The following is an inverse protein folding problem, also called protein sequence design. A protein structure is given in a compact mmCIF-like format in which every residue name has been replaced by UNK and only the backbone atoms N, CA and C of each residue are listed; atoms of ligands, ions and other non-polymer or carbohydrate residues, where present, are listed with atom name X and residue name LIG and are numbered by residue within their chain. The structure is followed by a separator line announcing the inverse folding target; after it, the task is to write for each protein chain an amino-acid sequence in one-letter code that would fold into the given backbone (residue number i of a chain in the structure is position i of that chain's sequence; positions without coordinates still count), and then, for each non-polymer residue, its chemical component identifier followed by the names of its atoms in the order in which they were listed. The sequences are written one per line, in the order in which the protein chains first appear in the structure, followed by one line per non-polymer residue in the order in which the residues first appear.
data_IF_632311909946
#
_entry.id   IF_632311909946
#
_cell.length_a   1.000
_cell.length_b   1.000
_cell.length_c   1.000
_cell.angle_alpha   90.00
_cell.angle_beta   90.00
_cell.angle_gamma   90.00
#
_symmetry.space_group_name_H-M   'P 1'
#
loop_
_entity.id
_entity.type
_entity.pdbx_description
1 polymer ?
#
# COMPACT_ATOMS: atom_id res chain seq x y z
N UNK A 1 -22.93 -1.59 -7.13
CA UNK A 1 -21.63 -1.08 -6.70
C UNK A 1 -20.77 -2.31 -7.41
N UNK A 2 -19.61 -1.97 -8.08
CA UNK A 2 -18.41 -2.52 -8.98
C UNK A 2 -17.71 -3.72 -8.06
N UNK A 3 -17.34 -4.55 -8.32
CA UNK A 3 -16.72 -5.50 -7.39
C UNK A 3 -14.97 -4.58 -7.12
N UNK A 4 -14.58 -4.10 -7.55
CA UNK A 4 -13.83 -3.19 -7.73
C UNK A 4 -13.63 -2.54 -6.51
N UNK A 5 -14.73 -1.72 -5.53
CA UNK A 5 -14.99 -1.07 -5.13
C UNK A 5 -14.49 -1.75 -3.61
N UNK A 6 -14.69 -2.97 -3.71
CA UNK A 6 -14.67 -4.24 -2.17
C UNK A 6 -13.24 -4.25 -2.23
N UNK A 7 -12.27 -3.60 -3.30
CA UNK A 7 -11.20 -4.52 -2.97
C UNK A 7 -9.98 -4.08 -1.78
N UNK A 8 -10.48 -2.62 -1.71
CA UNK A 8 -10.09 -1.91 -0.53
C UNK A 8 -9.89 -2.92 0.75
N UNK A 9 -10.99 -3.54 1.17
CA UNK A 9 -12.03 -3.92 2.16
C UNK A 9 -11.61 -5.31 2.25
N UNK A 10 -11.54 -6.11 0.98
CA UNK A 10 -10.91 -7.48 0.96
C UNK A 10 -9.96 -7.88 1.20
N UNK A 11 -9.10 -6.70 0.72
CA UNK A 11 -7.28 -6.35 0.87
C UNK A 11 -6.88 -6.37 2.22
N UNK A 12 -7.46 -5.28 2.86
CA UNK A 12 -7.76 -4.74 4.50
C UNK A 12 -7.66 -6.04 5.26
N UNK A 13 -9.16 -6.80 4.81
CA UNK A 13 -9.71 -7.53 6.05
C UNK A 13 -9.15 -9.23 6.02
N UNK A 14 -8.20 -9.17 4.80
CA UNK A 14 -7.16 -10.74 4.63
C UNK A 14 -6.04 -9.90 5.47
N UNK A 15 -5.56 -8.74 5.34
CA UNK A 15 -4.13 -8.39 5.87
C UNK A 15 -4.01 -8.49 7.70
N UNK A 16 -5.33 -8.06 8.12
CA UNK A 16 -5.47 -8.60 9.33
C UNK A 16 -5.37 -9.51 9.73
N UNK A 17 -5.07 -10.75 8.76
CA UNK A 17 -4.90 -12.01 9.46
C UNK A 17 -3.15 -12.09 9.31
N UNK A 18 -2.78 -11.42 9.23
CA UNK A 18 -0.79 -11.23 9.31
C UNK A 18 -0.68 -10.24 10.69
N UNK A 19 -1.84 -10.02 11.27
CA UNK A 19 -1.18 -9.27 12.62
C UNK A 19 -0.79 -10.25 13.54
N UNK A 20 -0.09 -10.43 14.73
CA UNK A 20 0.81 -10.90 15.36
C UNK A 20 1.39 -9.79 16.81
N UNK A 21 2.12 -11.25 17.20
CA UNK A 21 3.13 -10.45 18.61
C UNK A 21 4.22 -9.73 17.61
N UNK A 22 4.38 -8.41 18.03
CA UNK A 22 5.53 -7.76 16.94
C UNK A 22 4.70 -7.12 15.23
N UNK A 23 4.01 -7.42 14.87
CA UNK A 23 3.26 -6.90 13.94
C UNK A 23 1.64 -6.84 13.99
N UNK A 24 1.79 -5.06 14.32
CA UNK A 24 1.12 -4.24 14.13
C UNK A 24 0.12 -4.28 12.66
N UNK A 25 -0.93 -4.44 12.77
CA UNK A 25 -2.02 -4.31 11.49
C UNK A 25 -2.54 -2.58 11.71
N UNK A 26 -3.07 -1.69 10.50
CA UNK A 26 -3.70 -0.91 10.61
C UNK A 26 -4.19 -0.59 9.46
N UNK A 27 -6.17 -0.40 9.93
CA UNK A 27 -7.04 -0.40 8.95
C UNK A 27 -7.12 1.03 7.77
N UNK A 28 -7.73 0.75 6.98
CA UNK A 28 -8.09 2.51 5.76
C UNK A 28 -8.42 3.70 6.69
N UNK A 29 -9.10 3.30 8.19
CA UNK A 29 -9.48 4.33 9.25
C UNK A 29 -8.38 4.67 9.82
N UNK A 30 -7.47 4.55 10.01
CA UNK A 30 -6.04 4.50 11.39
C UNK A 30 -5.22 5.33 10.32
N UNK A 31 -4.47 6.17 11.30
CA UNK A 31 -3.11 6.26 10.81
C UNK A 31 -2.12 5.62 10.32
N UNK A 32 -1.01 5.72 9.60
CA UNK A 32 0.25 5.02 8.99
C UNK A 32 0.95 5.17 10.78
N UNK A 33 1.51 4.15 11.55
CA UNK A 33 2.42 3.83 12.06
C UNK A 33 3.45 5.34 12.12
N UNK A 34 3.69 6.03 12.84
CA UNK A 34 4.68 7.01 12.97
C UNK A 34 3.73 8.49 12.35
N UNK A 35 2.79 8.54 11.66
CA UNK A 35 2.05 9.67 11.82
C UNK A 35 1.09 10.06 12.78
N UNK A 36 1.18 11.43 13.06
CA UNK A 36 -0.58 11.68 13.29
C UNK A 36 -1.68 10.89 13.67
N UNK A 37 -2.56 10.86 14.47
CA UNK A 37 -4.24 10.46 14.59
C UNK A 37 -4.79 11.06 12.92
N UNK A 38 -4.46 12.48 13.11
CA UNK A 38 -5.59 12.97 12.10
C UNK A 38 -4.73 13.05 10.83
N UNK A 39 -4.82 12.05 10.15
CA UNK A 39 -3.89 12.20 8.41
C UNK A 39 -2.91 11.26 8.52
N UNK A 40 -2.78 11.10 7.06
CA UNK A 40 -2.16 9.93 6.55
C UNK A 40 -2.25 8.51 6.75
N UNK A 41 -3.07 8.03 6.42
CA UNK A 41 -3.89 6.47 6.35
C UNK A 41 -3.29 5.68 4.66
N UNK A 42 -3.26 4.52 4.87
CA UNK A 42 -3.16 3.48 3.85
C UNK A 42 -4.63 2.48 3.68
N UNK A 43 -4.55 1.65 2.46
CA UNK A 43 -5.70 1.23 2.37
C UNK A 43 -5.74 -0.32 3.25
N UNK A 44 -4.34 -0.43 3.33
CA UNK A 44 -4.08 -1.48 4.74
C UNK A 44 -2.61 -1.43 4.76
N UNK A 45 -1.96 -1.79 5.87
CA UNK A 45 -0.34 -1.91 6.45
C UNK A 45 -0.28 -2.79 7.29
N UNK A 46 0.93 -3.12 7.36
CA UNK A 46 1.44 -4.12 8.49
C UNK A 46 2.81 -3.53 9.00
N UNK A 47 3.08 -2.93 10.10
CA UNK A 47 4.22 -2.70 10.21
C UNK A 47 5.02 -3.55 11.91
N UNK A 48 6.34 -3.56 11.91
CA UNK A 48 6.71 -3.68 13.48
C UNK A 48 7.95 -2.77 13.42
N UNK A 49 9.24 -2.94 14.17
CA UNK A 49 10.12 -1.70 14.77
C UNK A 49 10.62 -1.22 13.70
N UNK A 50 10.74 -1.79 12.32
CA UNK A 50 12.00 -1.79 11.17
C UNK A 50 11.46 -1.96 10.17
N UNK A 51 10.37 -2.26 9.67
CA UNK A 51 9.60 -2.47 8.29
C UNK A 51 8.35 -2.55 8.67
N UNK A 52 7.82 -1.50 7.04
CA UNK A 52 6.83 -1.09 7.21
C UNK A 52 6.56 -1.71 5.82
N UNK A 53 5.10 -2.46 5.48
CA UNK A 53 4.15 -3.09 4.80
C UNK A 53 3.03 -2.16 4.66
N UNK A 54 2.61 -1.69 2.93
CA UNK A 54 1.51 -0.33 3.35
C UNK A 54 0.71 -0.78 2.08
N UNK A 55 -0.66 -0.47 1.84
CA UNK A 55 -1.49 -0.80 0.50
C UNK A 55 -1.73 0.30 -0.10
N UNK A 56 -1.80 0.67 -1.46
CA UNK A 56 -2.44 1.92 -1.91
C UNK A 56 -3.42 1.78 -2.83
N UNK A 57 -4.60 1.45 -3.27
CA UNK A 57 -5.23 1.07 -4.19
C UNK A 57 -6.13 1.90 -5.05
N UNK A 58 -6.06 2.46 -5.55
CA UNK A 58 -6.27 3.59 -6.52
C UNK A 58 -7.59 2.56 -7.25
N UNK A 59 -8.86 2.75 -6.55
CA UNK A 59 -10.46 2.64 -7.03
C UNK A 59 -10.96 4.12 -7.91
N UNK A 60 -11.18 4.77 -6.73
CA UNK A 60 -11.79 5.97 -7.12
C UNK A 60 -10.70 7.15 -6.71
N UNK A 61 -10.07 7.08 -5.96
CA UNK A 61 -9.03 8.05 -5.38
C UNK A 61 -8.18 9.22 -6.47
N UNK A 62 -8.22 10.83 -6.48
CA UNK A 62 -8.57 11.50 -7.35
C UNK A 62 -6.84 12.09 -7.08
N UNK A 63 -5.89 11.85 -6.18
CA UNK A 63 -4.96 11.64 -5.82
C UNK A 63 -3.91 11.17 -5.76
N UNK A 64 -3.28 9.65 -6.44
CA UNK A 64 -2.21 8.49 -6.50
C UNK A 64 -1.20 9.43 -6.22
N UNK A 65 -0.35 10.06 -6.84
CA UNK A 65 0.64 11.18 -6.18
C UNK A 65 0.52 11.38 -4.90
N UNK A 66 -0.52 11.64 -3.94
CA UNK A 66 -0.21 12.21 -2.40
C UNK A 66 0.17 10.85 -1.75
N UNK A 67 -0.32 9.68 -2.39
CA UNK A 67 -0.55 8.51 -1.63
C UNK A 67 1.20 7.63 -1.95
N UNK A 68 1.93 8.16 -2.72
CA UNK A 68 3.28 7.72 -2.51
C UNK A 68 4.32 8.63 -2.09
N UNK A 69 3.55 10.45 -2.08
CA UNK A 69 4.81 11.07 -1.27
C UNK A 69 4.41 11.40 0.11
N UNK A 70 3.37 10.55 0.71
CA UNK A 70 3.14 10.59 2.37
C UNK A 70 4.24 9.64 2.98
N UNK A 71 5.31 8.66 1.84
CA UNK A 71 6.07 7.61 2.60
C UNK A 71 7.39 8.35 2.38
N UNK A 72 7.77 9.78 1.54
CA UNK A 72 8.94 10.78 1.81
C UNK A 72 8.54 11.16 3.02
N UNK A 73 7.53 11.70 3.14
CA UNK A 73 7.29 12.63 4.29
C UNK A 73 7.73 12.00 5.69
N UNK A 74 6.84 10.94 6.07
CA UNK A 74 7.29 9.30 6.77
C UNK A 74 8.69 9.71 7.13
N UNK A 75 9.35 8.91 6.26
CA UNK A 75 10.56 8.88 6.66
C UNK A 75 11.69 9.92 7.03
N UNK A 76 11.50 11.07 6.49
CA UNK A 76 12.04 12.25 6.47
C UNK A 76 12.25 13.22 7.68
N UNK A 77 10.69 12.92 8.24
CA UNK A 77 10.16 13.45 9.55
C UNK A 77 10.61 12.73 11.02
N UNK A 78 10.89 11.35 10.72
CA UNK A 78 10.33 10.61 11.45
C UNK A 78 11.31 8.68 11.49
N UNK A 79 12.59 9.03 10.28
CA UNK A 79 13.08 7.72 10.27
C UNK A 79 12.97 6.37 10.95
N UNK A 80 11.71 6.11 11.04
CA UNK A 80 11.31 4.76 11.93
C UNK A 80 11.81 3.97 10.96
N UNK A 81 11.51 3.45 10.00
CA UNK A 81 11.63 2.01 9.32
C UNK A 81 12.93 2.26 8.49
N UNK A 82 14.07 0.91 8.71
CA UNK A 82 14.88 0.49 8.06
C UNK A 82 14.20 0.27 6.62
N UNK A 83 13.05 -0.29 6.05
CA UNK A 83 12.53 -0.57 5.06
C UNK A 83 11.08 -0.35 4.75
N UNK A 84 10.21 0.02 3.55
CA UNK A 84 9.26 0.53 3.74
C UNK A 84 8.66 -0.53 2.17
N UNK A 85 8.00 -1.16 2.60
CA UNK A 85 7.73 -1.61 1.05
C UNK A 85 6.12 -1.46 0.19
N UNK A 86 5.76 -0.39 -0.44
CA UNK A 86 4.80 0.11 -1.00
C UNK A 86 4.35 -0.61 -2.02
N UNK A 87 2.94 -1.64 -2.03
CA UNK A 87 2.23 -2.41 -2.81
C UNK A 87 1.04 -0.86 -3.40
N UNK A 88 1.41 -0.90 -4.46
CA UNK A 88 0.32 0.31 -5.07
C UNK A 88 -0.26 0.43 -6.25
N UNK A 89 -1.82 -0.20 -6.56
CA UNK A 89 -2.66 -0.71 -7.27
C UNK A 89 -3.39 0.03 -7.87
N UNK A 90 -3.48 0.09 -9.88
CA UNK A 90 -4.57 0.66 -9.92
C UNK A 90 -5.35 -0.24 -10.58
N UNK A 91 -6.82 -0.19 -10.28
CA UNK A 91 -7.95 -0.93 -10.32
C UNK A 91 -8.94 -0.24 -11.91
N UNK A 92 -9.52 -1.18 -12.10
CA UNK A 92 -10.28 -0.72 -13.73
C UNK A 92 -11.12 0.54 -13.50
N UNK A 93 -11.05 0.76 -12.11
CA UNK A 93 -12.37 1.97 -11.77
C UNK A 93 -11.11 2.84 -11.52
N UNK A 94 -10.00 3.37 -11.49
CA UNK A 94 -9.18 4.42 -11.70
C UNK A 94 -9.82 5.36 -12.79
N UNK A 95 -10.34 6.69 -12.30
CA UNK A 95 -10.81 7.69 -13.33
C UNK A 95 -10.11 8.96 -13.18
N UNK A 96 -8.85 8.48 -12.41
CA UNK A 96 -8.17 10.12 -12.37
C UNK A 96 -7.58 10.08 -13.46
N UNK A 97 -6.88 11.33 -13.91
CA UNK A 97 -5.74 11.83 -15.41
C UNK A 97 -4.81 11.05 -15.30
N UNK A 98 -4.78 10.37 -16.06
CA UNK A 98 -3.60 9.25 -16.70
C UNK A 98 -2.06 9.85 -16.57
N UNK A 99 -2.17 11.06 -16.41
CA UNK A 99 -0.85 11.85 -15.99
C UNK A 99 -0.28 11.81 -14.35
N UNK A 100 -1.66 11.65 -13.87
CA UNK A 100 -1.18 11.53 -11.96
C UNK A 100 -0.85 10.15 -11.91
N UNK A 101 -1.28 9.55 -12.72
CA UNK A 101 -0.16 8.16 -12.53
C UNK A 101 1.44 8.57 -12.87
N UNK A 102 1.64 9.36 -13.96
CA UNK A 102 3.05 9.06 -13.80
C UNK A 102 3.53 10.23 -13.05
N UNK A 103 2.51 10.91 -12.54
CA UNK A 103 3.37 11.88 -11.26
C UNK A 103 3.70 10.93 -10.44
N UNK A 104 2.70 9.94 -9.97
CA UNK A 104 2.88 9.01 -8.85
C UNK A 104 4.13 8.08 -9.35
N UNK A 105 4.64 7.70 -10.24
CA UNK A 105 5.86 6.92 -10.45
C UNK A 105 6.96 7.65 -10.39
N UNK A 106 6.60 9.09 -10.89
CA UNK A 106 7.92 10.22 -10.54
C UNK A 106 8.54 10.11 -9.45
N UNK A 107 7.19 10.51 -8.54
CA UNK A 107 7.62 10.79 -7.36
C UNK A 107 8.30 9.80 -6.71
N UNK A 108 8.16 8.40 -6.53
CA UNK A 108 9.03 6.68 -6.35
C UNK A 108 10.05 7.02 -6.71
N UNK A 109 10.48 7.14 -8.28
CA UNK A 109 12.00 7.38 -8.81
C UNK A 109 12.59 8.04 -8.45
N UNK A 110 12.20 9.59 -7.51
CA UNK A 110 12.84 10.72 -6.88
C UNK A 110 12.97 9.92 -5.35
N UNK A 111 11.76 9.75 -4.59
CA UNK A 111 12.26 9.13 -3.20
C UNK A 111 13.08 8.09 -3.19
N UNK A 112 13.03 7.29 -4.19
CA UNK A 112 14.14 5.82 -3.80
C UNK A 112 15.37 5.90 -3.81
N UNK A 113 16.04 7.24 -3.72
CA UNK A 113 17.49 7.63 -3.66
C UNK A 113 17.67 8.44 -1.86
N UNK A 114 16.19 8.62 -1.53
CA UNK A 114 16.33 9.04 -0.54
C UNK A 114 15.65 8.39 1.16
N UNK A 115 14.42 7.33 0.49
CA UNK A 115 13.77 6.87 1.08
C UNK A 115 13.94 5.37 1.24
N UNK A 116 14.50 4.15 2.04
CA UNK A 116 14.66 2.87 1.86
C UNK A 116 12.86 2.20 1.17
N UNK A 117 12.28 2.51 -0.10
CA UNK A 117 11.23 2.14 -0.31
C UNK A 117 11.68 1.15 -1.58
N UNK A 118 10.79 0.07 -1.45
CA UNK A 118 10.29 -0.87 -1.95
C UNK A 118 9.14 -0.95 -3.03
N UNK A 119 9.14 -0.36 -4.08
CA UNK A 119 8.09 0.41 -4.41
C UNK A 119 7.33 -0.60 -5.75
N UNK A 120 6.09 -1.47 -5.64
CA UNK A 120 5.77 -2.60 -6.35
C UNK A 120 4.50 -1.89 -7.02
N UNK A 121 4.26 -1.64 -8.30
CA UNK A 121 3.11 -1.10 -9.04
C UNK A 121 2.50 -2.43 -9.49
N UNK A 122 1.24 -2.60 -9.69
CA UNK A 122 0.14 -3.40 -10.03
C UNK A 122 -0.83 -2.77 -10.63
N UNK A 123 -0.56 -2.24 -11.53
CA UNK A 123 -1.38 -2.20 -12.90
C UNK A 123 -2.56 -2.95 -13.87
N UNK A 124 -3.84 -3.08 -13.03
CA UNK A 124 -5.16 -3.90 -13.22
C UNK A 124 -5.98 -3.05 -14.18
N UNK A 125 -5.70 -2.19 -14.83
CA UNK A 125 -6.75 -1.08 -15.33
C UNK A 125 -7.35 -1.58 -16.72
N UNK A 126 -6.68 -2.63 -17.14
CA UNK A 126 -7.29 -3.49 -18.29
C UNK A 126 -7.95 -4.82 -17.54
N UNK A 127 -7.79 -4.73 -16.99
CA UNK A 127 -8.68 -6.36 -16.03
C UNK A 127 -9.80 -6.64 -16.03
N UNK A 128 -11.01 -7.35 -16.35
CA UNK A 128 -12.25 -7.62 -16.08
C UNK A 128 -12.54 -8.77 -14.81
N UNK A 129 -11.38 -9.70 -14.56
CA UNK A 129 -11.64 -10.72 -13.94
C UNK A 129 -10.86 -10.26 -12.46
N UNK A 130 -12.06 -9.47 -11.60
CA UNK A 130 -11.65 -9.24 -10.37
C UNK A 130 -11.55 -10.57 -9.24
N UNK A 131 -12.17 -11.66 -9.57
CA UNK A 131 -11.50 -12.65 -8.45
C UNK A 131 -10.48 -13.36 -8.40
N UNK A 132 -9.65 -13.39 -10.03
CA UNK A 132 -8.45 -13.67 -10.44
C UNK A 132 -7.36 -12.73 -9.97
N UNK A 133 -7.90 -11.54 -10.29
CA UNK A 133 -6.86 -10.63 -9.98
C UNK A 133 -6.95 -10.71 -7.99
N UNK A 134 -7.58 -10.64 -7.28
CA UNK A 134 -7.93 -10.70 -6.24
C UNK A 134 -6.66 -11.71 -5.64
N UNK A 135 -7.19 -13.09 -6.33
CA UNK A 135 -6.01 -14.30 -5.54
C UNK A 135 -4.73 -13.46 -5.87
N UNK A 136 -4.30 -13.10 -6.94
CA UNK A 136 -3.25 -12.70 -7.59
C UNK A 136 -2.55 -11.83 -6.45
N UNK A 137 -3.01 -10.72 -6.36
CA UNK A 137 -2.09 -9.21 -5.29
C UNK A 137 -2.04 -10.21 -4.09
N UNK A 138 -3.30 -10.95 -3.61
CA UNK A 138 -3.14 -11.33 -1.85
C UNK A 138 -1.88 -13.01 -2.40
N UNK A 139 -1.63 -13.23 -3.40
CA UNK A 139 -0.35 -14.31 -3.59
C UNK A 139 0.72 -13.02 -3.46
N UNK A 140 0.86 -12.10 -4.40
CA UNK A 140 2.31 -10.94 -4.45
C UNK A 140 2.17 -10.34 -2.82
N UNK A 141 1.36 -9.80 -2.43
CA UNK A 141 1.28 -9.35 -0.74
C UNK A 141 1.91 -10.52 0.10
N UNK A 142 1.10 -11.40 0.17
CA UNK A 142 1.72 -12.61 0.77
C UNK A 142 2.66 -13.41 0.83
N UNK A 143 3.83 -13.23 -0.10
CA UNK A 143 5.14 -13.59 -0.48
C UNK A 143 5.95 -12.66 -0.12
N UNK A 144 5.12 -11.06 0.21
CA UNK A 144 6.29 -10.49 0.42
C UNK A 144 6.28 -9.77 1.91
N UNK A 145 5.37 -9.99 2.96
CA UNK A 145 4.84 -10.33 4.19
C UNK A 145 5.57 -11.75 4.65
N UNK A 146 5.49 -12.63 4.42
CA UNK A 146 7.20 -14.11 4.73
C UNK A 146 8.01 -13.27 4.41
N UNK A 147 8.21 -12.92 3.01
CA UNK A 147 9.96 -12.66 2.92
C UNK A 147 10.41 -11.44 4.08
N UNK A 148 9.87 -10.58 3.87
CA UNK A 148 10.26 -9.67 5.24
C UNK A 148 9.87 -9.71 6.58
N UNK A 149 8.88 -10.20 6.92
CA UNK A 149 8.36 -10.64 8.50
C UNK A 149 8.66 -12.29 8.46
N UNK A 150 9.30 -13.12 7.95
CA UNK A 150 8.92 -14.79 8.59
C UNK A 150 8.05 -15.43 8.33
N UNK A 151 7.95 -16.42 8.97
CA UNK A 151 6.27 -17.51 9.54
C UNK A 151 5.84 -16.38 10.24
N UNK A 152 4.67 -15.67 9.22
CA UNK A 152 3.77 -15.35 10.12
C UNK A 152 2.47 -16.59 10.22
N UNK A 153 1.74 -16.54 11.28
CA UNK A 153 0.53 -17.49 11.76
C UNK A 153 -0.50 -17.92 10.74
#
# INVERSE_FOLDING_TARGET
MSSWQQLEKDISQWLAAFASDGIAFRNPFQAIVGFPSDGFRSDGMLANDDILIAVEIETRQTHPDTNTGKYWLLNIKHKLYKKIVLFHIYTPEFNSYGWRKKIAEFYIEKIRSEVPIDYILLDYRATKNYKATLAEIKALIGKRVRQEFGKVA
#
